data_IF_077424516068
#
_entry.id   IF_077424516068
#
_cell.length_a   1.000
_cell.length_b   1.000
_cell.length_c   1.000
_cell.angle_alpha   90.00
_cell.angle_beta   90.00
_cell.angle_gamma   90.00
#
_symmetry.space_group_name_H-M   'P 1'
#
loop_
_entity.id
_entity.type
_entity.pdbx_description
1 polymer ?
#
# COMPACT_ATOMS: atom_id res chain seq x y z
N UNK A 1 -3.20 -5.71 -17.08
CA UNK A 1 -3.35 -5.71 -15.28
C UNK A 1 -3.03 -6.54 -15.26
N UNK A 2 -2.82 -8.01 -15.54
CA UNK A 2 -2.44 -8.58 -14.46
C UNK A 2 -0.54 -8.61 -14.60
N UNK A 3 -0.16 -8.57 -15.51
CA UNK A 3 1.50 -8.29 -15.55
C UNK A 3 1.87 -7.57 -14.71
N UNK A 4 1.83 -6.44 -15.02
CA UNK A 4 2.22 -4.94 -13.99
C UNK A 4 2.13 -5.24 -12.66
N UNK A 5 0.69 -5.35 -12.12
CA UNK A 5 -0.07 -5.95 -10.88
C UNK A 5 1.19 -7.25 -10.67
N UNK A 6 1.59 -7.95 -10.99
CA UNK A 6 2.72 -8.93 -10.41
C UNK A 6 4.31 -8.50 -10.72
N UNK A 7 4.13 -7.39 -11.11
CA UNK A 7 5.77 -6.31 -11.00
C UNK A 7 5.72 -5.71 -9.92
N UNK A 8 4.88 -4.95 -9.87
CA UNK A 8 4.51 -3.87 -8.78
C UNK A 8 4.69 -4.43 -7.07
N UNK A 9 3.70 -5.69 -7.04
CA UNK A 9 3.73 -6.74 -6.11
C UNK A 9 5.06 -7.29 -5.78
N UNK A 10 6.02 -7.76 -6.68
CA UNK A 10 6.84 -8.61 -6.56
C UNK A 10 7.87 -6.85 -6.23
N UNK A 11 7.95 -5.77 -6.58
CA UNK A 11 9.05 -5.32 -6.11
C UNK A 11 8.68 -4.40 -5.05
N UNK A 12 7.23 -3.76 -4.52
CA UNK A 12 7.06 -3.42 -3.58
C UNK A 12 7.26 -4.34 -2.85
N UNK A 13 7.30 -5.27 -2.55
CA UNK A 13 7.35 -6.78 -1.40
C UNK A 13 8.68 -6.43 -1.53
N UNK A 14 9.91 -6.34 -2.44
CA UNK A 14 11.16 -7.23 -2.01
C UNK A 14 12.08 -5.30 -1.47
N UNK A 15 10.88 -4.26 -1.81
CA UNK A 15 11.41 -2.81 -1.30
C UNK A 15 10.90 -2.53 0.05
N UNK A 16 10.11 -3.14 0.60
CA UNK A 16 9.27 -3.01 2.18
C UNK A 16 10.15 -4.11 3.16
N UNK A 17 10.29 -5.50 2.57
CA UNK A 17 10.84 -6.24 3.55
C UNK A 17 12.31 -6.84 3.52
N UNK A 18 13.21 -5.76 2.29
CA UNK A 18 14.23 -5.68 2.03
C UNK A 18 15.14 -4.93 2.15
N UNK A 19 14.26 -3.66 2.09
CA UNK A 19 15.06 -2.29 2.13
C UNK A 19 16.47 -2.21 2.94
N UNK A 20 17.26 -2.93 3.52
CA UNK A 20 18.53 -2.67 4.21
C UNK A 20 18.98 -3.28 2.86
N UNK A 21 19.00 -4.22 2.52
CA UNK A 21 19.93 -5.21 1.60
C UNK A 21 19.49 -4.26 -0.13
N UNK A 22 18.48 -4.13 -0.32
CA UNK A 22 18.76 -3.16 -1.57
C UNK A 22 19.40 -1.84 -1.23
N UNK A 23 19.41 -1.37 -0.12
CA UNK A 23 20.23 0.08 0.16
C UNK A 23 21.69 0.13 0.14
N UNK A 24 22.01 -1.14 0.26
CA UNK A 24 23.66 -1.90 0.35
C UNK A 24 23.97 -1.96 -1.00
N UNK A 25 22.85 -2.88 -1.43
CA UNK A 25 23.15 -3.01 -3.32
C UNK A 25 23.17 -1.69 -3.65
N UNK A 26 22.63 -0.94 -3.69
CA UNK A 26 22.65 0.39 -4.33
C UNK A 26 23.60 1.16 -4.04
N UNK A 27 24.44 0.70 -2.77
CA UNK A 27 25.67 1.51 -2.66
C UNK A 27 25.03 3.01 -1.69
N UNK A 28 23.82 2.84 -0.89
CA UNK A 28 23.05 3.98 -0.50
C UNK A 28 23.96 3.74 0.95
N UNK A 29 24.40 5.18 1.13
CA UNK A 29 24.73 5.26 3.05
C UNK A 29 22.87 4.42 3.47
N UNK A 30 23.13 3.80 4.13
CA UNK A 30 22.28 2.76 4.79
C UNK A 30 21.48 3.27 6.29
N UNK A 31 21.21 4.72 5.83
CA UNK A 31 20.85 5.29 7.12
C UNK A 31 19.13 4.93 7.17
N UNK A 32 18.70 5.44 8.90
CA UNK A 32 17.47 5.11 8.60
C UNK A 32 16.59 5.36 7.79
N UNK A 33 16.97 7.09 7.38
CA UNK A 33 15.77 7.89 6.72
C UNK A 33 16.05 7.34 5.32
N UNK A 34 17.08 6.52 4.76
CA UNK A 34 17.07 5.83 3.28
C UNK A 34 16.74 5.01 3.39
N UNK A 35 16.01 3.86 4.53
CA UNK A 35 15.52 2.64 4.51
C UNK A 35 14.02 3.02 4.44
N UNK A 36 13.52 3.88 5.37
CA UNK A 36 12.34 4.37 5.48
C UNK A 36 12.15 4.89 4.28
N UNK A 37 12.53 5.49 3.39
CA UNK A 37 12.43 6.24 2.17
C UNK A 37 12.04 4.69 1.53
N UNK A 38 12.80 3.83 0.94
CA UNK A 38 12.76 2.69 0.47
C UNK A 38 11.35 2.34 0.65
N UNK A 39 11.14 1.68 2.07
CA UNK A 39 9.77 1.31 2.62
C UNK A 39 8.58 2.11 2.09
N UNK A 40 8.28 3.45 2.00
CA UNK A 40 7.57 3.93 1.83
C UNK A 40 7.38 3.81 -0.02
N UNK A 41 8.58 3.98 -0.46
CA UNK A 41 8.28 3.78 -2.32
C UNK A 41 7.71 2.16 -2.52
N UNK A 42 8.38 0.90 -1.63
CA UNK A 42 7.87 -0.45 -1.83
C UNK A 42 6.22 -0.45 -1.73
N UNK A 43 5.98 -0.07 -0.53
CA UNK A 43 4.39 0.36 0.24
C UNK A 43 3.37 1.16 -0.87
N UNK A 44 4.17 2.24 -1.74
CA UNK A 44 3.02 2.37 -2.83
C UNK A 44 3.38 1.19 -4.02
N UNK A 45 4.39 1.00 -4.51
CA UNK A 45 4.23 -0.34 -5.16
C UNK A 45 3.30 -1.47 -4.83
N UNK A 46 3.36 -1.91 -4.01
CA UNK A 46 2.38 -2.57 -3.39
C UNK A 46 0.87 -1.92 -3.25
N UNK A 47 0.61 -0.70 -2.74
CA UNK A 47 -0.56 -0.38 -3.53
C UNK A 47 -1.22 -0.53 -5.06
N UNK A 48 0.04 -0.14 -5.74
CA UNK A 48 -0.73 0.05 -7.18
C UNK A 48 -0.69 -1.47 -7.72
N UNK A 49 0.34 -2.56 -7.11
CA UNK A 49 0.10 -3.66 -7.47
C UNK A 49 -1.11 -4.65 -7.38
N UNK A 50 -1.60 -4.58 -6.32
CA UNK A 50 -2.91 -4.64 -5.36
C UNK A 50 -4.10 -4.07 -5.96
N UNK A 51 -4.11 -2.61 -6.09
CA UNK A 51 -5.09 -2.01 -7.24
C UNK A 51 -5.31 -2.53 -8.76
N UNK A 52 -3.92 -2.81 -9.24
CA UNK A 52 -4.38 -3.80 -10.62
C UNK A 52 -4.46 -5.30 -10.50
N UNK A 53 -4.77 -5.42 -9.36
CA UNK A 53 -4.73 -7.06 -9.13
C UNK A 53 -6.01 -7.09 -8.93
N UNK A 54 -6.79 -6.06 -8.28
CA UNK A 54 -8.27 -6.33 -8.01
C UNK A 54 -9.12 -5.40 -8.84
N UNK A 55 -8.29 -4.52 -9.80
CA UNK A 55 -9.05 -4.40 -11.24
C UNK A 55 -8.96 -5.14 -12.61
N UNK A 56 -8.22 -6.05 -12.60
CA UNK A 56 -8.80 -7.39 -13.29
C UNK A 56 -9.58 -7.92 -13.81
N UNK A 57 -10.37 -7.68 -14.85
CA UNK A 57 -11.67 -7.93 -15.15
C UNK A 57 -12.92 -7.18 -14.59
N UNK A 58 -12.88 -6.21 -13.83
CA UNK A 58 -13.00 -5.10 -14.59
C UNK A 58 -13.30 -4.53 -15.17
N UNK A 59 -14.73 -3.90 -16.21
CA UNK A 59 -14.68 -2.77 -17.34
C UNK A 59 -14.01 -1.29 -16.64
N UNK A 60 -12.82 -0.43 -17.63
CA UNK A 60 -12.55 0.76 -17.56
C UNK A 60 -13.62 1.86 -17.84
N UNK A 61 -13.87 2.43 -16.54
CA UNK A 61 -15.44 2.54 -15.95
C UNK A 61 -16.19 2.29 -15.19
N UNK A 62 -16.08 0.81 -15.00
CA UNK A 62 -16.88 -0.19 -13.64
C UNK A 62 -16.63 0.22 -12.33
N UNK A 63 -17.27 -0.37 -11.47
CA UNK A 63 -17.21 -0.20 -10.10
C UNK A 63 -15.80 -0.39 -9.47
N UNK A 64 -15.09 0.47 -9.59
CA UNK A 64 -13.55 0.54 -9.20
C UNK A 64 -13.76 1.04 -7.67
N UNK A 65 -15.09 1.07 -6.88
CA UNK A 65 -14.69 1.50 -5.47
C UNK A 65 -14.17 0.15 -4.71
N UNK A 66 -14.26 -1.07 -5.01
CA UNK A 66 -13.52 -1.90 -4.28
C UNK A 66 -12.26 -2.23 -4.80
N UNK A 67 -12.00 -2.16 -5.46
CA UNK A 67 -9.64 -1.84 -5.41
C UNK A 67 -9.30 -0.95 -5.08
N UNK A 68 -9.76 0.55 -5.08
CA UNK A 68 -9.29 1.57 -4.68
C UNK A 68 -9.25 1.83 -2.80
N UNK A 69 -10.75 1.11 -2.27
CA UNK A 69 -10.67 0.70 -0.73
C UNK A 69 -9.60 -0.21 -0.50
N UNK A 70 -9.51 -1.08 -0.91
CA UNK A 70 -8.14 -2.40 -0.72
C UNK A 70 -7.19 -1.61 -0.88
N UNK A 71 -7.05 -0.76 -1.74
CA UNK A 71 -5.53 -0.06 -1.95
C UNK A 71 -5.12 0.78 -0.78
N UNK A 72 -6.13 1.68 -0.83
CA UNK A 72 -6.25 2.77 0.16
C UNK A 72 -6.13 2.64 1.68
N UNK A 73 -6.09 1.26 1.35
CA UNK A 73 -6.41 0.43 3.07
C UNK A 73 -4.74 0.07 3.05
N UNK A 74 -3.89 -0.52 2.35
CA UNK A 74 -2.96 -0.73 2.09
C UNK A 74 -1.57 -0.17 2.34
N UNK A 75 -2.08 1.04 1.69
CA UNK A 75 -1.20 2.40 1.38
C UNK A 75 -0.43 2.20 3.03
N UNK A 76 -1.34 3.09 3.65
CA UNK A 76 -0.92 3.52 5.28
C UNK A 76 -1.08 2.39 5.96
N UNK A 77 -1.49 1.21 5.67
CA UNK A 77 -1.23 0.19 6.84
C UNK A 77 0.67 0.00 6.77
N UNK A 78 1.05 -0.53 5.24
CA UNK A 78 2.21 -0.65 5.42
C UNK A 78 3.29 0.34 5.45
N UNK A 79 2.70 1.54 5.16
CA UNK A 79 4.16 2.49 5.61
C UNK A 79 3.87 2.95 7.25
N UNK A 80 2.66 2.87 7.94
CA UNK A 80 2.42 2.78 9.54
C UNK A 80 3.65 1.86 9.99
N UNK A 81 3.95 0.39 9.47
CA UNK A 81 4.43 -0.43 10.10
C UNK A 81 5.89 -0.37 9.60
N UNK A 82 6.71 0.19 9.01
CA UNK A 82 7.53 1.14 8.34
C UNK A 82 8.20 1.91 9.25
N UNK A 83 7.29 3.23 9.36
CA UNK A 83 7.55 4.49 10.26
C UNK A 83 7.55 3.35 12.00
N UNK A 84 6.87 3.02 12.02
CA UNK A 84 7.47 2.41 13.58
C UNK A 84 8.24 1.49 13.72
N UNK A 85 8.64 0.64 12.52
CA UNK A 85 10.08 0.27 12.47
C UNK A 85 11.37 1.66 12.64
N UNK A 86 11.23 2.54 11.69
CA UNK A 86 12.45 3.25 12.34
C UNK A 86 12.09 4.26 13.27
N UNK A 87 10.82 4.18 14.29
CA UNK A 87 11.17 5.00 15.30
C UNK A 87 11.80 4.39 16.08
N UNK A 88 11.50 2.95 16.70
CA UNK A 88 11.87 1.87 17.20
C UNK A 88 13.63 1.59 17.53
N UNK A 89 13.74 1.29 16.00
CA UNK A 89 15.15 0.34 15.53
C UNK A 89 15.93 1.40 15.25
N UNK A 90 15.78 2.77 15.17
CA UNK A 90 16.72 3.52 14.83
C UNK A 90 16.63 4.85 16.00
N UNK A 91 15.98 4.66 16.41
CA UNK A 91 15.45 6.10 17.61
C UNK A 91 15.60 7.30 16.65
N UNK A 92 14.57 7.42 15.48
CA UNK A 92 14.61 8.69 15.18
C UNK A 92 13.16 9.08 15.87
N UNK A 93 13.44 9.84 16.31
CA UNK A 93 12.21 10.82 17.13
C UNK A 93 12.29 12.03 16.77
N UNK A 94 11.81 12.49 15.42
CA UNK A 94 11.59 13.70 15.03
C UNK A 94 9.99 13.66 15.49
N UNK A 95 9.50 15.12 15.76
CA UNK A 95 8.16 15.46 15.70
C UNK A 95 7.36 15.18 14.19
N UNK A 96 8.11 15.29 13.14
CA UNK A 96 7.71 15.22 12.26
C UNK A 96 7.40 13.58 11.87
N UNK A 97 7.96 13.11 12.16
CA UNK A 97 7.50 11.50 11.95
C UNK A 97 6.43 10.82 12.84
N UNK A 98 6.17 11.48 13.80
CA UNK A 98 5.20 11.17 14.94
C UNK A 98 3.86 11.90 14.42
N UNK A 99 3.92 13.09 13.90
CA UNK A 99 2.70 13.94 12.97
C UNK A 99 2.83 12.85 11.98
N UNK A 100 3.16 12.53 11.26
CA UNK A 100 3.37 11.95 9.72
C UNK A 100 2.07 10.19 10.30
N UNK A 101 3.24 10.04 11.26
CA UNK A 101 2.41 8.17 11.66
C UNK A 101 0.88 8.41 12.41
N UNK A 102 0.41 9.43 13.00
CA UNK A 102 -0.81 9.97 13.21
C UNK A 102 -1.72 9.72 12.08
N UNK A 103 -1.61 11.27 10.96
CA UNK A 103 -1.81 11.30 9.92
C UNK A 103 -2.24 10.05 9.13
N UNK A 104 -1.30 8.67 8.89
CA UNK A 104 -1.14 7.56 8.36
C UNK A 104 -2.68 6.74 9.54
N UNK A 105 -2.24 6.91 10.77
CA UNK A 105 -3.35 6.14 11.12
C UNK A 105 -4.81 6.50 10.87
N UNK A 106 -4.83 8.26 11.04
CA UNK A 106 -6.33 8.55 10.57
C UNK A 106 -6.99 8.20 9.17
N UNK A 107 -6.00 8.32 8.03
CA UNK A 107 -6.37 7.98 6.49
C UNK A 107 -6.66 6.13 6.88
N UNK A 108 -5.93 5.57 7.31
CA UNK A 108 -6.52 4.28 7.60
C UNK A 108 -7.47 3.57 8.13
N UNK A 109 -8.00 4.42 9.35
CA UNK A 109 -9.21 4.39 9.28
C UNK A 109 -10.08 4.66 8.82
N UNK A 110 -10.18 5.86 8.40
CA UNK A 110 -11.20 6.33 7.65
C UNK A 110 -11.13 5.52 6.28
N UNK A 111 -10.44 4.68 5.71
CA UNK A 111 -10.71 3.54 4.90
C UNK A 111 -11.47 2.37 5.25
N UNK A 112 -10.86 1.73 6.53
CA UNK A 112 -11.27 0.79 6.89
C UNK A 112 -12.68 0.90 7.29
N UNK A 113 -13.33 2.20 7.85
CA UNK A 113 -14.46 2.09 8.24
C UNK A 113 -15.19 2.66 6.96
N UNK A 114 -14.77 3.35 6.15
CA UNK A 114 -15.60 3.07 4.36
C UNK A 114 -16.06 1.45 4.46
N UNK A 115 -14.99 0.90 4.23
CA UNK A 115 -14.96 -0.63 3.99
C UNK A 115 -16.09 -1.58 5.05
N UNK A 116 -16.54 -1.18 6.27
CA UNK A 116 -17.26 -1.73 7.39
C UNK A 116 -19.01 -0.95 7.27
N UNK A 117 -19.07 0.26 6.57
CA UNK A 117 -20.05 0.65 6.33
C UNK A 117 -20.77 0.89 4.68
N UNK A 118 -20.04 0.01 3.71
CA UNK A 118 -20.52 0.17 2.65
C UNK A 118 -19.84 -1.06 2.00
N UNK A 119 -21.11 -2.22 2.46
CA UNK A 119 -20.51 -3.65 1.89
C UNK A 119 -20.49 -3.77 0.33
N UNK A 120 -19.50 -3.94 -0.23
CA UNK A 120 -19.27 -4.31 -1.85
C UNK A 120 -20.42 -5.38 -2.22
N UNK A 121 -21.73 -4.98 -2.55
CA UNK A 121 -22.44 -5.58 -3.17
C UNK A 121 -22.10 -6.85 -4.97
N UNK A 122 -22.13 -7.73 -4.56
CA UNK A 122 -21.26 -8.07 -6.06
C UNK A 122 -23.03 -8.19 -7.16
N UNK A 123 -22.15 -7.57 -8.75
CA UNK A 123 -22.71 -7.20 -9.58
C UNK A 123 -23.31 -8.70 -10.09
N UNK A 124 -25.06 -8.48 -9.94
CA UNK A 124 -25.97 -9.56 -10.15
C UNK A 124 -25.43 -10.06 -11.52
N UNK A 125 -25.02 -10.96 -12.15
CA UNK A 125 -25.02 -11.09 -13.81
C UNK A 125 -26.94 -11.45 -14.25
N UNK A 126 -27.40 -10.28 -14.60
CA UNK A 126 -28.77 -10.21 -15.18
C UNK A 126 -28.84 -10.97 -16.58
N UNK A 127 -28.79 -12.92 -16.58
CA UNK A 127 -28.54 -13.18 -17.63
C UNK A 127 -30.18 -13.16 -18.19
N UNK A 128 -30.41 -12.50 -19.38
CA UNK A 128 -31.22 -12.25 -19.90
C UNK A 128 -31.18 -13.72 -21.22
N UNK A 129 -31.88 -14.74 -20.74
CA UNK A 129 -32.80 -15.98 -21.69
C UNK A 129 -34.07 -14.84 -22.07
N UNK A 130 -33.35 -15.30 -23.50
CA UNK A 130 -34.39 -14.57 -24.29
C UNK A 130 -34.70 -16.26 -24.94
#
# INVERSE_FOLDING_TARGET
MILSALFYLVVGFILTFFSFDVASYMHLNASPLSIMMLNITGSLYLFLGVLNWMSKGNTIGGNYNQPLVWANILHPVITLIAMIRAVFMTKIHSRLVLILCLVYVLLGALFVHILLTNPMKPKKSIHHSK
#
